data_IF_696239552951
#
_entry.id   IF_696239552951
#
_cell.length_a   1.000
_cell.length_b   1.000
_cell.length_c   1.000
_cell.angle_alpha   90.00
_cell.angle_beta   90.00
_cell.angle_gamma   90.00
#
_symmetry.space_group_name_H-M   'P 1'
#
loop_
_entity.id
_entity.type
_entity.pdbx_description
1 polymer ?
#
# COMPACT_ATOMS: atom_id res chain seq x y z
N UNK A 1 -2.70 13.96 -38.67
CA UNK A 1 -3.59 13.88 -37.67
C UNK A 1 -2.78 12.86 -36.65
N UNK A 2 -2.46 13.89 -35.75
CA UNK A 2 -1.66 13.84 -34.39
C UNK A 2 -2.32 13.44 -33.29
N UNK A 3 -2.06 11.44 -32.86
CA UNK A 3 -2.55 11.16 -31.81
C UNK A 3 -2.97 11.83 -30.70
N UNK A 4 -4.00 12.78 -29.92
CA UNK A 4 -4.15 13.15 -29.10
C UNK A 4 -3.45 12.47 -28.06
N UNK A 5 -2.80 12.61 -27.01
CA UNK A 5 -2.85 12.19 -25.53
C UNK A 5 -3.86 12.57 -25.07
N UNK A 6 -4.69 11.97 -25.00
CA UNK A 6 -6.07 12.10 -24.01
C UNK A 6 -5.27 11.80 -22.59
N UNK A 7 -4.78 13.03 -22.16
CA UNK A 7 -4.84 13.10 -20.79
C UNK A 7 -6.11 12.54 -19.77
N UNK A 8 -5.83 11.45 -18.95
CA UNK A 8 -6.22 10.73 -18.22
C UNK A 8 -6.65 11.71 -17.21
N UNK A 9 -8.13 12.40 -16.52
CA UNK A 9 -8.33 13.32 -15.94
C UNK A 9 -8.02 13.13 -14.75
N UNK A 10 -7.34 14.10 -13.96
CA UNK A 10 -6.26 13.71 -12.91
C UNK A 10 -7.10 13.30 -11.29
N UNK A 11 -8.38 14.08 -11.72
CA UNK A 11 -9.52 13.24 -10.51
C UNK A 11 -10.13 11.78 -10.87
N UNK A 12 -9.80 11.22 -11.58
CA UNK A 12 -10.16 9.79 -12.17
C UNK A 12 -9.42 8.86 -11.28
N UNK A 13 -8.34 9.22 -11.03
CA UNK A 13 -7.27 8.90 -10.50
C UNK A 13 -6.94 8.45 -8.72
N UNK A 14 -8.09 9.64 -7.85
CA UNK A 14 -7.68 9.21 -6.90
C UNK A 14 -9.10 9.32 -6.19
N UNK A 15 -8.86 7.96 -5.30
CA UNK A 15 -9.92 7.44 -4.77
C UNK A 15 -10.22 7.89 -3.24
N UNK A 16 -10.98 8.62 -2.77
CA UNK A 16 -10.91 8.81 -0.82
C UNK A 16 -10.76 7.85 0.20
N UNK A 17 -10.18 8.15 1.17
CA UNK A 17 -9.70 7.82 1.93
C UNK A 17 -11.51 6.40 2.30
N UNK A 18 -12.42 6.70 2.94
CA UNK A 18 -13.67 6.10 2.88
C UNK A 18 -14.38 5.71 1.83
N UNK A 19 -14.14 6.24 0.58
CA UNK A 19 -14.38 5.42 -0.92
C UNK A 19 -13.65 4.06 -0.42
N UNK A 20 -12.18 3.78 -0.64
CA UNK A 20 -11.16 2.93 -0.37
C UNK A 20 -11.79 1.86 0.50
N UNK A 21 -11.99 2.57 1.91
CA UNK A 21 -12.16 1.38 2.63
C UNK A 21 -13.57 1.04 2.52
N UNK A 22 -14.62 1.51 2.04
CA UNK A 22 -16.22 0.82 1.56
C UNK A 22 -15.89 -0.30 0.60
N UNK A 23 -15.27 0.10 -0.58
CA UNK A 23 -15.02 -1.01 -1.58
C UNK A 23 -14.32 -1.68 -0.93
N UNK A 24 -13.15 -2.08 -0.23
CA UNK A 24 -12.10 -3.36 0.37
C UNK A 24 -13.13 -3.98 1.61
N UNK A 25 -13.83 -3.22 2.10
CA UNK A 25 -14.92 -3.91 3.25
C UNK A 25 -15.80 -4.96 2.44
N UNK A 26 -16.26 -4.32 1.17
CA UNK A 26 -16.93 -5.48 0.72
C UNK A 26 -16.85 -6.54 -0.29
N UNK A 27 -15.41 -6.38 -0.68
CA UNK A 27 -14.49 -7.76 -0.99
C UNK A 27 -14.87 -8.84 -0.23
N UNK A 28 -15.89 -9.60 -0.83
CA UNK A 28 -16.27 -11.35 -0.14
C UNK A 28 -14.74 -11.95 0.34
N UNK A 29 -14.04 -12.12 -1.16
CA UNK A 29 -12.81 -13.16 -1.09
C UNK A 29 -11.82 -12.90 0.05
N UNK A 30 -11.74 -13.50 1.07
CA UNK A 30 -10.68 -12.90 2.44
C UNK A 30 -9.52 -12.77 1.89
N UNK A 31 -9.26 -13.50 0.89
CA UNK A 31 -7.60 -13.40 0.23
C UNK A 31 -7.23 -12.08 -0.56
N UNK A 32 -8.33 -11.65 -1.37
CA UNK A 32 -8.61 -10.70 -2.49
C UNK A 32 -8.69 -9.43 -0.93
N UNK A 33 -9.14 -9.37 -0.48
CA UNK A 33 -9.55 -8.06 0.46
C UNK A 33 -8.12 -8.27 1.48
N UNK A 34 -7.47 -9.79 1.95
CA UNK A 34 -6.38 -8.95 2.54
C UNK A 34 -5.05 -8.72 1.75
N UNK A 35 -5.26 -9.19 0.47
CA UNK A 35 -4.03 -8.82 -0.80
C UNK A 35 -4.50 -7.04 -0.90
N UNK A 36 -5.19 -6.79 -1.28
CA UNK A 36 -5.62 -5.29 -0.99
C UNK A 36 -5.30 -4.51 0.10
N UNK A 37 -6.00 -4.51 1.21
CA UNK A 37 -5.58 -4.08 2.52
C UNK A 37 -3.73 -3.68 2.60
N UNK A 38 -3.42 -5.00 2.78
CA UNK A 38 -1.76 -5.60 2.83
C UNK A 38 -0.67 -4.69 1.60
N UNK A 39 -1.36 -4.53 0.64
CA UNK A 39 -0.43 -3.59 -0.10
C UNK A 39 -0.95 -2.30 -0.11
N UNK A 40 -1.74 -1.74 0.61
CA UNK A 40 -2.09 -0.27 0.91
C UNK A 40 -1.65 0.04 2.24
N UNK A 41 -1.96 -0.50 3.29
CA UNK A 41 -1.24 -0.30 4.10
C UNK A 41 0.15 -0.56 4.31
N UNK A 42 1.02 -1.21 3.38
CA UNK A 42 2.62 -1.67 3.19
C UNK A 42 3.29 0.01 2.34
N UNK A 43 2.69 0.68 2.25
CA UNK A 43 2.94 1.53 0.88
C UNK A 43 4.12 0.43 0.01
N UNK A 44 3.95 -0.31 -0.40
CA UNK A 44 4.55 -1.77 -1.08
C UNK A 44 4.46 -1.13 -2.53
N UNK A 45 5.32 -1.46 -3.23
CA UNK A 45 5.37 -2.04 -4.54
C UNK A 45 4.82 -3.83 -4.82
N UNK A 46 3.96 -4.21 -5.24
CA UNK A 46 3.25 -5.45 -5.41
C UNK A 46 4.68 -6.54 -5.27
N UNK A 47 5.59 -6.14 -5.80
CA UNK A 47 6.43 -7.31 -5.54
C UNK A 47 7.44 -7.57 -4.61
N UNK A 48 7.35 -6.77 -3.57
CA UNK A 48 8.02 -6.76 -2.17
C UNK A 48 6.55 -7.52 -1.30
N UNK A 49 5.43 -7.79 -2.01
CA UNK A 49 4.51 -8.23 -1.07
C UNK A 49 4.25 -9.78 -1.48
N UNK A 50 4.53 -9.97 -2.84
CA UNK A 50 4.34 -11.04 -3.89
C UNK A 50 5.59 -11.63 -4.54
N UNK A 51 5.36 -13.03 -5.57
CA UNK A 51 6.21 -12.98 -6.00
C UNK A 51 6.26 -12.12 -7.40
N UNK A 52 7.32 -11.53 -7.14
CA UNK A 52 7.63 -10.62 -8.69
C UNK A 52 8.93 -11.44 -9.65
N UNK A 53 8.71 -11.35 -10.91
CA UNK A 53 10.02 -12.01 -11.94
C UNK A 53 11.51 -10.65 -11.69
N UNK A 54 11.24 -10.05 -10.98
CA UNK A 54 12.75 -9.13 -10.70
C UNK A 54 13.20 -9.01 -9.77
N UNK A 55 14.70 -9.83 -9.92
CA UNK A 55 15.46 -9.99 -8.74
C UNK A 55 15.57 -9.06 -7.77
N UNK A 56 15.48 -9.56 -6.77
CA UNK A 56 15.97 -8.87 -5.10
C UNK A 56 14.72 -8.40 -4.33
N UNK A 57 13.35 -8.49 -4.64
CA UNK A 57 12.22 -8.72 -3.94
C UNK A 57 11.46 -10.12 -3.27
N UNK A 58 11.52 -10.44 -2.03
CA UNK A 58 11.28 -11.25 -1.19
C UNK A 58 10.08 -11.01 -1.53
N UNK A 59 9.03 -11.95 -1.63
CA UNK A 59 7.64 -12.08 -1.47
C UNK A 59 7.29 -12.21 0.42
N UNK A 60 6.53 -11.61 1.01
CA UNK A 60 6.15 -11.20 2.32
C UNK A 60 5.54 -12.47 3.02
N UNK A 61 6.22 -12.93 4.25
CA UNK A 61 5.89 -13.87 5.07
C UNK A 61 5.09 -13.64 6.38
N UNK A 62 4.56 -14.63 7.00
CA UNK A 62 3.70 -14.25 8.18
C UNK A 62 4.49 -13.95 9.07
N UNK A 63 5.80 -14.05 9.49
CA UNK A 63 6.55 -13.66 10.07
C UNK A 63 7.07 -12.17 10.18
N UNK A 64 6.60 -11.86 9.19
CA UNK A 64 6.66 -10.12 8.62
C UNK A 64 5.81 -9.47 9.02
N UNK A 65 5.16 -10.00 9.35
CA UNK A 65 3.83 -8.63 10.18
C UNK A 65 3.70 -9.24 11.52
N UNK A 66 3.45 -7.68 12.56
CA UNK A 66 3.99 -8.13 13.90
C UNK A 66 3.12 -6.86 14.46
N UNK A 67 2.12 -7.00 15.70
CA UNK A 67 1.60 -5.90 16.70
C UNK A 67 2.86 -5.59 17.44
N UNK A 68 3.36 -4.44 17.45
CA UNK A 68 4.26 -3.86 18.54
C UNK A 68 3.95 -2.44 19.51
N UNK A 69 3.85 -2.37 20.38
CA UNK A 69 3.62 -1.31 21.18
C UNK A 69 5.02 -0.59 21.27
N UNK A 70 4.26 0.87 21.58
CA UNK A 70 5.08 2.24 21.40
C UNK A 70 3.93 2.85 22.17
N UNK A 71 4.80 3.86 23.21
CA UNK A 71 4.58 4.18 23.67
C UNK A 71 2.82 4.59 24.47
N UNK A 72 2.31 3.10 25.14
CA UNK A 72 1.21 2.35 25.32
C UNK A 72 0.16 2.18 24.40
N UNK A 73 0.89 2.94 22.59
CA UNK A 73 -0.62 2.45 21.99
C UNK A 73 0.29 1.25 20.93
N UNK A 74 -0.92 -0.07 20.63
CA UNK A 74 -0.63 -0.88 19.53
C UNK A 74 -0.81 -0.49 18.18
N UNK A 75 0.21 -1.25 17.41
CA UNK A 75 0.56 -0.69 16.03
C UNK A 75 0.82 -1.80 15.26
N UNK A 76 0.64 -2.57 14.10
CA UNK A 76 0.61 -3.70 13.32
C UNK A 76 1.68 -2.88 11.97
N UNK A 77 2.89 -3.77 12.83
CA UNK A 77 4.14 -3.39 12.04
C UNK A 77 4.04 -4.54 10.71
N UNK A 78 4.51 -3.89 9.56
CA UNK A 78 4.54 -4.65 7.82
C UNK A 78 5.95 -4.61 7.71
N UNK A 79 6.69 -5.88 7.20
CA UNK A 79 8.19 -5.87 7.29
C UNK A 79 8.54 -6.36 6.05
N UNK A 80 8.86 -4.91 4.88
CA UNK A 80 9.11 -5.00 3.43
C UNK A 80 10.50 -5.26 3.43
N UNK A 81 11.30 -6.44 2.39
CA UNK A 81 12.21 -6.75 2.64
C UNK A 81 12.91 -6.40 0.95
N UNK A 82 13.39 -5.38 0.60
CA UNK A 82 14.33 -5.71 -0.68
C UNK A 82 15.76 -5.70 -0.80
N UNK A 83 16.32 -7.10 -1.93
CA UNK A 83 17.43 -7.19 -1.87
C UNK A 83 18.30 -5.98 -2.71
N UNK A 84 18.90 -5.68 -2.32
CA UNK A 84 20.15 -4.89 -3.30
C UNK A 84 21.29 -5.19 -3.81
N UNK A 85 22.47 -4.75 -4.85
CA UNK A 85 23.31 -5.10 -4.39
C UNK A 85 24.43 -4.78 -3.12
N UNK A 86 24.10 -3.79 -2.65
CA UNK A 86 24.96 -2.88 -1.56
C UNK A 86 23.78 -3.94 -0.23
N UNK A 87 23.63 -4.92 -0.02
CA UNK A 87 22.34 -5.56 1.31
C UNK A 87 21.02 -5.42 0.85
N UNK A 88 20.40 -6.02 2.19
CA UNK A 88 18.75 -5.77 2.09
C UNK A 88 18.57 -4.15 2.96
N UNK A 89 17.73 -4.16 1.93
CA UNK A 89 16.81 -2.58 2.29
C UNK A 89 15.46 -2.60 3.13
N UNK A 90 15.53 -2.43 4.47
CA UNK A 90 14.24 -3.37 4.77
C UNK A 90 13.58 -1.88 4.86
N UNK A 91 12.33 -1.91 5.18
CA UNK A 91 11.20 -1.08 5.43
C UNK A 91 10.03 -1.33 6.12
N UNK A 92 9.36 -0.56 7.07
CA UNK A 92 8.72 -0.69 8.74
C UNK A 92 7.66 0.04 8.65
N UNK A 93 6.80 -0.22 7.30
CA UNK A 93 4.97 0.75 7.59
C UNK A 93 4.67 0.02 8.90
N UNK A 94 3.83 1.40 9.26
CA UNK A 94 2.65 0.64 10.54
C UNK A 94 1.27 1.30 10.39
N UNK A 95 0.29 0.64 10.80
CA UNK A 95 -0.88 0.78 10.77
C UNK A 95 -1.72 0.94 12.50
N UNK A 96 -2.26 1.90 12.73
CA UNK A 96 -2.76 1.95 14.15
C UNK A 96 -3.69 0.97 14.26
N UNK A 97 -3.87 0.02 15.35
CA UNK A 97 -4.82 -1.32 15.43
C UNK A 97 -6.31 -0.50 15.95
N UNK A 98 -5.84 0.98 16.70
CA UNK A 98 -7.31 1.48 17.11
C UNK A 98 -8.00 2.74 15.96
N UNK A 99 -7.36 3.50 15.40
CA UNK A 99 -7.61 4.39 14.32
C UNK A 99 -7.89 3.66 13.27
N UNK A 100 -7.20 2.53 12.55
CA UNK A 100 -7.66 1.67 11.39
C UNK A 100 -7.71 0.21 11.92
N UNK A 101 -8.73 0.43 13.05
CA UNK A 101 -9.06 -1.24 13.36
C UNK A 101 -9.42 -2.00 11.97
N UNK A 102 -9.86 -1.64 11.10
CA UNK A 102 -10.67 -2.44 10.08
C UNK A 102 -9.52 -2.89 9.13
N UNK A 103 -8.12 -1.96 8.74
CA UNK A 103 -7.25 -2.88 8.02
C UNK A 103 -6.48 -2.99 9.02
N UNK A 104 -6.08 -3.35 10.10
CA UNK A 104 -4.98 -3.84 10.91
C UNK A 104 -5.72 -5.23 10.89
N UNK A 105 -7.14 -5.29 11.12
CA UNK A 105 -7.68 -6.54 11.55
C UNK A 105 -7.91 -7.12 10.16
N UNK A 106 -8.14 -6.93 9.18
CA UNK A 106 -8.01 -7.76 8.01
C UNK A 106 -6.56 -8.20 7.89
N UNK A 107 -5.69 -7.32 7.62
CA UNK A 107 -4.35 -8.04 7.84
C UNK A 107 -3.69 -8.76 9.18
N UNK A 108 -4.27 -8.82 9.80
CA UNK A 108 -3.85 -9.84 10.68
C UNK A 108 -4.81 -10.93 11.05
N UNK A 109 -6.01 -11.29 10.88
CA UNK A 109 -6.41 -12.09 10.70
C UNK A 109 -6.21 -13.00 9.17
N UNK A 110 -6.05 -12.70 8.46
CA UNK A 110 -5.56 -13.24 7.74
C UNK A 110 -4.09 -13.63 7.67
N UNK A 111 -2.78 -12.91 8.48
CA UNK A 111 -2.34 -13.85 9.06
C UNK A 111 -2.10 -14.97 9.54
N UNK A 112 -3.44 -15.02 10.26
CA UNK A 112 -3.10 -16.17 11.52
C UNK A 112 -3.44 -17.32 10.25
N UNK A 113 -4.20 -17.28 9.55
CA UNK A 113 -4.60 -18.73 8.66
C UNK A 113 -3.12 -19.08 7.98
N UNK A 114 -2.04 -18.73 7.55
CA UNK A 114 -0.95 -18.76 6.90
C UNK A 114 -0.41 -19.73 8.21
N UNK A 115 0.30 -20.54 7.37
CA UNK A 115 1.51 -21.93 7.90
C UNK A 115 2.48 -20.97 8.46
N UNK A 116 3.02 -21.04 9.38
CA UNK A 116 4.28 -20.76 10.36
C UNK A 116 5.61 -20.39 8.87
N UNK A 117 5.16 -21.78 8.38
CA UNK A 117 6.48 -21.10 7.59
C UNK A 117 6.52 -20.22 5.69
N UNK A 118 5.12 -20.28 6.20
CA UNK A 118 4.62 -19.70 4.40
C UNK A 118 4.42 -18.39 4.17
N UNK A 119 4.56 -18.53 2.68
CA UNK A 119 4.05 -16.44 2.39
C UNK A 119 2.90 -16.12 2.74
N UNK A 120 2.98 -15.36 2.98
CA UNK A 120 1.79 -14.38 3.49
C UNK A 120 0.38 -14.90 2.37
N UNK A 121 0.50 -14.48 0.83
CA UNK A 121 0.07 -15.09 0.00
C UNK A 121 0.49 -16.05 -0.95
N UNK A 122 0.34 -17.25 -0.62
CA UNK A 122 0.65 -18.72 -1.41
C UNK A 122 0.17 -18.30 -2.38
N UNK A 123 1.21 -18.90 -3.52
CA UNK A 123 0.73 -19.47 -4.83
C UNK A 123 0.18 -20.82 -4.93
N UNK A 124 -0.07 -21.08 -6.96
CA UNK A 124 -0.98 -22.08 -6.83
C UNK A 124 0.13 -23.58 -6.99
N UNK A 125 1.08 -23.38 -6.88
CA UNK A 125 2.10 -24.15 -6.66
C UNK A 125 2.66 -24.62 -4.96
N UNK A 126 2.86 -25.72 -4.84
CA UNK A 126 3.57 -26.16 -3.65
C UNK A 126 4.89 -24.98 -3.34
N UNK A 127 4.49 -24.19 -2.05
CA UNK A 127 5.90 -23.49 -1.45
C UNK A 127 6.11 -22.57 -2.55
N UNK A 128 5.18 -22.46 -3.56
CA UNK A 128 4.85 -20.65 -4.12
C UNK A 128 4.58 -19.46 -3.17
N UNK A 129 4.87 -18.00 -3.66
CA UNK A 129 3.60 -17.26 -3.42
C UNK A 129 3.08 -16.66 -4.88
N UNK A 130 1.37 -16.31 -4.58
CA UNK A 130 1.38 -15.70 -5.81
C UNK A 130 2.13 -14.66 -6.54
N UNK A 131 2.16 -14.74 -7.77
CA UNK A 131 2.53 -14.06 -8.91
C UNK A 131 1.55 -12.57 -8.80
N UNK A 132 2.80 -11.68 -9.42
CA UNK A 132 2.54 -10.02 -9.69
C UNK A 132 1.11 -9.98 -10.31
N UNK A 133 1.11 -10.65 -11.36
CA UNK A 133 0.35 -10.40 -12.36
C UNK A 133 -0.86 -11.22 -11.87
N UNK A 134 -1.10 -12.13 -11.17
CA UNK A 134 -2.40 -12.29 -10.30
C UNK A 134 -2.91 -11.31 -9.38
N UNK A 135 -1.71 -10.78 -9.02
CA UNK A 135 -1.96 -9.90 -7.96
C UNK A 135 -2.98 -9.05 -8.22
N UNK A 136 -2.28 -8.36 -9.70
CA UNK A 136 -3.02 -7.38 -10.20
C UNK A 136 -4.20 -7.49 -11.14
N UNK A 137 -4.33 -9.03 -11.53
CA UNK A 137 -6.34 -9.42 -11.99
C UNK A 137 -6.97 -9.27 -10.33
N UNK A 138 -6.12 -9.77 -9.92
CA UNK A 138 -7.36 -9.69 -7.92
C UNK A 138 -7.61 -8.09 -7.99
N UNK A 139 -6.81 -7.32 -8.29
CA UNK A 139 -6.79 -5.56 -8.23
C UNK A 139 -7.88 -5.13 -9.30
N UNK A 140 -7.62 -5.44 -10.10
CA UNK A 140 -8.45 -5.23 -11.87
C UNK A 140 -9.70 -5.50 -11.78
N UNK A 141 -9.91 -6.87 -10.81
CA UNK A 141 -11.38 -7.73 -10.21
C UNK A 141 -12.56 -6.96 -9.56
N UNK A 142 -11.43 -5.80 -8.88
CA UNK A 142 -12.36 -5.16 -7.46
C UNK A 142 -12.62 -3.62 -7.56
N UNK A 143 -11.53 -3.25 -8.53
CA UNK A 143 -11.37 -1.38 -9.37
C UNK A 143 -12.05 -1.44 -10.28
N UNK A 144 -12.22 -2.00 -11.29
CA UNK A 144 -12.54 -2.14 -12.58
C UNK A 144 -13.13 -0.19 -12.60
N UNK A 145 -11.79 -0.03 -13.78
CA UNK A 145 -12.05 1.14 -14.98
C UNK A 145 -10.67 1.67 -15.86
N UNK A 146 -10.03 1.62 -16.68
CA UNK A 146 -9.45 2.16 -17.50
C UNK A 146 -7.71 1.80 -16.46
N UNK A 147 -7.35 0.70 -16.89
CA UNK A 147 -5.68 0.63 -16.97
C UNK A 147 -5.13 0.70 -15.67
N UNK A 148 -5.60 0.79 -14.53
CA UNK A 148 -5.40 0.74 -13.25
C UNK A 148 -4.47 -0.64 -12.81
N UNK A 149 -2.91 -0.09 -12.23
CA UNK A 149 -2.26 -1.07 -11.62
C UNK A 149 -2.59 -0.93 -10.31
N UNK A 150 -2.69 -2.17 -9.86
CA UNK A 150 -2.18 -2.24 -8.15
C UNK A 150 -1.17 -1.04 -7.32
N UNK A 151 -0.69 -0.50 -8.16
CA UNK A 151 0.11 0.09 -7.91
C UNK A 151 -0.59 1.43 -7.07
N UNK A 152 -1.52 2.13 -7.84
CA UNK A 152 -2.32 2.95 -7.05
C UNK A 152 -3.10 2.87 -5.60
N UNK A 153 -2.82 1.52 -5.12
CA UNK A 153 -2.53 1.34 -3.90
C UNK A 153 -2.02 2.02 -2.87
N UNK A 154 -0.61 1.87 -3.41
CA UNK A 154 0.63 2.81 -2.59
C UNK A 154 0.38 4.23 -2.64
N UNK A 155 0.10 4.33 -4.10
CA UNK A 155 -0.49 5.86 -4.34
C UNK A 155 -1.34 6.74 -3.40
N UNK A 156 -2.76 5.97 -3.17
CA UNK A 156 -3.66 6.38 -2.24
C UNK A 156 -3.30 6.07 -0.76
N UNK A 157 -2.33 5.14 -0.57
CA UNK A 157 -2.00 5.37 1.00
C UNK A 157 -0.88 6.54 1.29
N UNK A 158 -0.06 6.87 0.47
CA UNK A 158 0.61 8.19 0.39
C UNK A 158 0.10 9.10 0.76
N UNK A 159 -1.23 9.49 -0.41
CA UNK A 159 -2.06 10.90 -0.37
C UNK A 159 -2.77 11.25 1.04
N UNK A 160 -3.60 9.99 1.21
CA UNK A 160 -3.69 9.93 2.26
C UNK A 160 -3.28 9.88 3.80
N UNK A 161 -2.30 9.69 3.51
CA UNK A 161 -1.07 9.77 4.75
C UNK A 161 -0.54 11.75 4.55
N UNK A 162 -0.32 11.69 3.53
CA UNK A 162 -0.46 13.42 3.70
C UNK A 162 -1.36 14.58 3.57
N UNK A 163 -2.71 13.98 3.35
CA UNK A 163 -3.95 14.72 3.92
C UNK A 163 -4.31 14.72 5.51
N UNK A 164 -4.11 13.45 6.17
CA UNK A 164 -4.04 13.33 6.96
C UNK A 164 -5.39 12.33 7.31
N UNK A 165 -5.77 11.56 6.55
CA UNK A 165 -7.33 11.14 6.26
C UNK A 165 -7.46 9.77 7.46
N UNK A 166 -6.57 9.18 7.49
CA UNK A 166 -7.06 8.26 8.91
C UNK A 166 -6.10 8.57 9.79
N UNK A 167 -5.24 9.79 10.48
CA UNK A 167 -4.84 10.00 11.64
C UNK A 167 -5.76 10.95 12.49
N UNK A 168 -5.40 11.51 14.06
CA UNK A 168 -6.12 11.92 14.80
C UNK A 168 -6.14 13.34 14.09
N UNK A 169 -7.35 14.00 14.53
CA UNK A 169 -7.74 15.61 14.22
C UNK A 169 -7.55 15.75 12.52
N UNK A 170 -7.13 14.60 11.82
CA UNK A 170 -6.30 14.47 10.27
C UNK A 170 -5.27 15.59 9.72
N UNK A 171 -4.35 15.20 11.28
CA UNK A 171 -2.94 15.86 10.91
C UNK A 171 -2.24 15.29 10.05
N UNK A 172 -1.91 16.05 9.29
CA UNK A 172 -0.80 15.37 8.38
C UNK A 172 0.18 14.66 8.67
N UNK A 173 0.69 13.40 7.88
CA UNK A 173 1.95 12.69 8.41
C UNK A 173 3.18 13.25 7.87
N UNK A 174 3.87 13.44 8.43
CA UNK A 174 5.13 14.05 8.36
C UNK A 174 5.85 13.41 7.00
N UNK A 175 6.41 14.45 5.71
CA UNK A 175 6.82 13.79 4.58
C UNK A 175 7.62 12.96 4.69
N UNK A 176 8.62 12.99 5.39
CA UNK A 176 9.54 12.50 5.65
C UNK A 176 9.42 10.85 6.97
N UNK A 177 8.46 10.78 6.91
CA UNK A 177 7.32 9.64 8.10
C UNK A 177 7.12 8.56 6.68
N UNK A 178 6.39 9.62 5.28
CA UNK A 178 5.45 8.47 4.66
C UNK A 178 6.68 8.59 3.44
N UNK A 179 7.98 9.07 3.21
CA UNK A 179 9.15 8.56 2.61
C UNK A 179 9.99 7.68 3.00
N UNK A 180 9.88 7.44 4.20
CA UNK A 180 10.43 6.20 4.74
C UNK A 180 9.73 5.04 4.73
N UNK A 181 8.57 5.06 4.57
CA UNK A 181 7.74 4.08 4.64
C UNK A 181 7.63 3.24 3.25
N UNK A 182 7.67 4.60 2.24
CA UNK A 182 7.44 3.96 1.07
C UNK A 182 8.69 3.91 0.24
N UNK A 183 9.82 3.93 0.83
CA UNK A 183 11.14 4.03 0.60
C UNK A 183 11.51 4.75 -1.01
N UNK A 184 10.96 5.93 -0.92
CA UNK A 184 11.15 7.10 -1.77
C UNK A 184 12.48 7.68 -0.79
N UNK A 185 13.98 7.94 -2.17
CA UNK A 185 14.61 8.61 -1.73
C UNK A 185 15.34 10.31 -2.32
N UNK A 186 13.87 10.73 -2.79
CA UNK A 186 13.48 12.18 -3.02
C UNK A 186 12.26 12.44 -3.02
N UNK A 187 12.11 14.00 -2.04
CA UNK A 187 11.14 14.04 -1.65
C UNK A 187 10.20 14.70 -2.67
N UNK A 188 11.04 15.04 -3.78
CA UNK A 188 10.30 16.01 -4.95
C UNK A 188 9.46 15.13 -6.04
N UNK A 189 9.84 13.75 -5.71
CA UNK A 189 9.11 12.55 -6.29
C UNK A 189 8.42 12.54 -5.53
N UNK A 190 7.88 12.70 -4.26
CA UNK A 190 6.73 12.00 -3.97
C UNK A 190 5.79 13.71 -3.90
N UNK A 191 5.83 15.00 -3.57
CA UNK A 191 5.67 15.96 -3.88
C UNK A 191 5.12 16.28 -5.28
N UNK A 192 5.80 15.91 -6.58
CA UNK A 192 5.15 16.36 -7.67
C UNK A 192 4.15 14.85 -8.03
N UNK A 193 4.21 13.91 -7.13
CA UNK A 193 3.18 12.93 -7.88
C UNK A 193 2.28 12.57 -6.57
N UNK A 194 2.42 13.36 -5.20
CA UNK A 194 1.25 12.81 -4.41
C UNK A 194 1.08 13.97 -3.42
N UNK A 195 1.67 15.13 -3.83
CA UNK A 195 1.32 16.57 -3.04
C UNK A 195 0.30 17.41 -4.52
N UNK A 196 -0.03 17.17 -4.99
CA UNK A 196 -1.47 17.95 -5.71
C UNK A 196 -1.96 19.21 -5.12
N UNK A 197 -1.96 18.69 -3.63
CA UNK A 197 -2.53 19.85 -2.51
C UNK A 197 -1.77 20.78 -2.66
N UNK A 198 -0.25 21.06 -2.64
CA UNK A 198 0.07 22.67 -2.68
C UNK A 198 -0.01 23.33 -3.90
N UNK A 199 -0.91 23.46 -4.83
CA UNK A 199 -1.45 24.00 -5.40
C UNK A 199 -2.30 24.67 -5.32
N UNK A 200 -3.55 24.31 -4.72
CA UNK A 200 -4.61 25.37 -4.07
C UNK A 200 -4.01 26.36 -3.07
N UNK A 201 -3.22 25.59 -1.85
CA UNK A 201 -3.14 26.60 -1.18
C UNK A 201 -1.80 27.99 -1.47
N UNK A 202 -1.17 27.77 -2.86
CA UNK A 202 -0.05 28.47 -3.58
C UNK A 202 -0.84 29.40 -3.97
N UNK A 203 -2.51 29.52 -4.61
CA UNK A 203 -2.63 30.38 -5.68
C UNK A 203 -3.25 31.35 -4.49
N UNK A 204 -3.58 31.04 -3.72
CA UNK A 204 -3.62 32.42 -2.79
C UNK A 204 -2.78 33.12 -2.31
N UNK A 205 -1.61 32.94 -2.79
CA UNK A 205 -0.05 34.04 -2.71
C UNK A 205 0.18 34.52 -4.07
N UNK A 206 -0.29 34.70 -5.18
CA UNK A 206 0.06 35.23 -5.93
C UNK A 206 -1.71 36.32 -6.54
#
# INVERSE_FOLDING_TARGET
>A
MGRGTDLIPTWLLELSYKELKEIVLDIKDERDQALIATTYAAYGRIGEIVNSPHKGSKPMKKEDIKIVTRKGRKFLRLMLKTEKRKGTHLRRPVVSTDRERWLAKIIWDWRKKQDKHGYLFPGQKPNSAISSRAAELIFEKHFHEGIQSIHLLRKWRSTHALRGDFTKNNEKVPIKAVMKFGGWVDSKVLVEIYDQAVAEDSMDIL
#
